data_IF_688581048615
#
_entry.id   IF_688581048615
#
_cell.length_a   1.000
_cell.length_b   1.000
_cell.length_c   1.000
_cell.angle_alpha   90.00
_cell.angle_beta   90.00
_cell.angle_gamma   90.00
#
_symmetry.space_group_name_H-M   'P 1'
#
loop_
_entity.id
_entity.type
_entity.pdbx_description
1 polymer ?
#
# COMPACT_ATOMS: atom_id res chain seq x y z
N UNK A 1 -3.07 -5.53 18.62
CA UNK A 1 -1.39 -4.50 18.76
C UNK A 1 -1.83 -4.06 16.97
N UNK A 2 -2.27 -2.96 16.70
CA UNK A 2 -1.97 -2.43 15.26
C UNK A 2 -0.48 -1.99 15.06
N UNK A 3 0.50 -2.34 13.87
CA UNK A 3 1.69 -2.11 13.38
C UNK A 3 1.31 -0.66 13.11
N UNK A 4 2.65 0.44 13.58
CA UNK A 4 2.20 1.88 13.39
C UNK A 4 2.13 2.25 12.07
N UNK A 5 2.73 1.72 11.11
CA UNK A 5 2.24 1.90 10.03
C UNK A 5 1.07 1.61 9.51
N UNK A 6 0.33 0.68 10.21
CA UNK A 6 -0.84 0.15 9.75
C UNK A 6 -1.98 1.25 10.35
N UNK A 7 -1.40 1.70 11.22
CA UNK A 7 -2.49 2.65 11.96
C UNK A 7 -1.86 4.27 10.88
N UNK A 8 -0.86 4.46 10.46
CA UNK A 8 -0.72 5.74 9.83
C UNK A 8 -1.68 5.45 8.62
N UNK A 9 -1.26 4.44 7.78
CA UNK A 9 -2.12 3.94 6.48
C UNK A 9 -3.64 4.13 6.37
N UNK A 10 -4.38 3.51 7.71
CA UNK A 10 -6.25 3.72 8.35
C UNK A 10 -6.43 5.13 8.36
N UNK A 11 -5.45 6.45 8.94
CA UNK A 11 -5.28 7.49 8.81
C UNK A 11 -5.45 8.76 7.74
N UNK A 12 -5.16 8.18 6.41
CA UNK A 12 -4.87 8.99 5.06
C UNK A 12 -6.35 9.20 4.99
N UNK A 13 -6.22 10.29 4.73
CA UNK A 13 -7.24 10.75 3.47
C UNK A 13 -7.26 10.69 2.26
N UNK A 14 -8.02 10.02 1.58
CA UNK A 14 -8.13 9.75 0.31
C UNK A 14 -8.86 10.95 -0.67
N UNK A 15 -8.10 11.70 -1.38
CA UNK A 15 -9.17 12.47 -2.42
C UNK A 15 -8.82 11.42 -4.08
N UNK A 16 -9.93 12.01 -4.88
CA UNK A 16 -10.09 11.27 -6.21
C UNK A 16 -9.29 12.17 -7.25
N UNK A 17 -8.84 13.46 -6.92
CA UNK A 17 -7.80 14.11 -7.65
C UNK A 17 -6.43 13.55 -7.43
N UNK A 18 -5.96 13.12 -9.02
CA UNK A 18 -4.36 12.95 -9.18
C UNK A 18 -3.32 14.26 -9.26
N UNK A 19 -2.60 14.20 -8.24
CA UNK A 19 -2.25 15.47 -7.98
C UNK A 19 -0.63 15.49 -9.09
N UNK A 20 -0.57 16.44 -9.68
CA UNK A 20 0.47 16.59 -11.03
C UNK A 20 2.07 16.55 -9.97
N UNK A 21 2.23 14.69 -10.07
CA UNK A 21 3.10 14.37 -9.61
C UNK A 21 4.53 14.66 -11.08
N UNK A 22 5.53 13.91 -10.71
CA UNK A 22 6.65 13.05 -11.58
C UNK A 22 5.76 11.94 -12.26
N UNK A 23 6.02 11.86 -13.36
CA UNK A 23 5.44 10.74 -14.23
C UNK A 23 6.05 9.26 -13.53
N UNK A 24 7.21 8.80 -13.51
CA UNK A 24 7.33 8.24 -13.08
C UNK A 24 6.77 7.41 -11.54
N UNK A 25 6.87 8.71 -10.59
CA UNK A 25 6.04 8.35 -9.49
C UNK A 25 4.70 8.03 -9.67
N UNK A 26 3.60 8.81 -10.65
CA UNK A 26 2.41 8.22 -10.55
C UNK A 26 2.37 6.96 -11.56
N UNK A 27 3.33 6.45 -12.34
CA UNK A 27 3.13 4.91 -12.47
C UNK A 27 3.57 3.85 -11.54
N UNK A 28 4.00 4.33 -10.30
CA UNK A 28 3.99 3.66 -8.64
C UNK A 28 2.72 3.38 -8.39
N UNK A 29 2.19 4.76 -8.40
CA UNK A 29 1.09 4.97 -7.45
C UNK A 29 -0.21 4.28 -8.38
N UNK A 30 -0.32 4.53 -9.23
CA UNK A 30 -1.39 3.78 -10.59
C UNK A 30 -1.45 2.64 -11.05
N UNK A 31 0.19 1.78 -10.75
CA UNK A 31 -0.32 0.31 -10.95
C UNK A 31 -1.57 -0.13 -10.60
N UNK A 32 -2.21 -1.03 -12.03
CA UNK A 32 -3.23 -2.00 -12.04
C UNK A 32 -3.36 -2.73 -11.06
N UNK A 33 -1.96 -3.43 -10.93
CA UNK A 33 -1.29 -4.42 -10.10
C UNK A 33 -0.95 -4.17 -8.75
N UNK A 34 -0.66 -5.09 -8.05
CA UNK A 34 -0.09 -5.07 -6.43
C UNK A 34 1.74 -5.34 -6.71
N UNK A 35 2.51 -4.59 -5.72
CA UNK A 35 3.59 -3.85 -5.14
C UNK A 35 4.78 -5.15 -5.88
N UNK A 36 4.38 -6.20 -5.61
CA UNK A 36 5.19 -7.67 -5.27
C UNK A 36 6.08 -7.90 -6.37
N UNK A 37 5.65 -7.93 -7.83
CA UNK A 37 6.51 -7.69 -9.04
C UNK A 37 7.37 -6.50 -9.35
N UNK A 38 6.65 -5.67 -8.99
CA UNK A 38 7.21 -4.72 -9.26
C UNK A 38 8.09 -4.27 -8.28
N UNK A 39 8.46 -4.23 -7.35
CA UNK A 39 9.23 -4.49 -6.30
C UNK A 39 10.55 -5.32 -6.86
N UNK A 40 10.20 -6.35 -6.91
CA UNK A 40 11.29 -7.58 -7.13
C UNK A 40 12.21 -7.13 -8.33
N UNK A 41 11.68 -6.33 -9.21
CA UNK A 41 12.18 -6.29 -10.37
C UNK A 41 13.29 -4.85 -9.81
N UNK A 42 13.20 -3.95 -8.83
CA UNK A 42 13.89 -3.35 -8.48
C UNK A 42 15.28 -4.59 -8.04
N UNK A 43 15.64 -5.71 -8.02
CA UNK A 43 16.75 -6.56 -7.88
C UNK A 43 16.39 -6.68 -6.13
N UNK A 44 15.29 -6.73 -5.61
CA UNK A 44 15.03 -6.94 -3.68
C UNK A 44 14.35 -8.22 -4.08
N UNK A 45 14.71 -9.03 -2.60
CA UNK A 45 13.50 -9.93 -2.19
C UNK A 45 12.48 -9.54 -1.78
N UNK A 46 11.06 -9.97 -2.22
CA UNK A 46 10.07 -9.53 -1.72
C UNK A 46 9.80 -10.60 -0.87
N UNK A 47 8.95 -10.25 0.97
CA UNK A 47 8.68 -11.02 1.56
C UNK A 47 7.42 -10.46 2.41
N UNK A 48 6.67 -11.36 2.88
CA UNK A 48 5.35 -10.98 3.50
C UNK A 48 5.38 -10.83 5.09
N UNK A 49 5.31 -10.02 5.88
CA UNK A 49 5.21 -10.06 7.27
C UNK A 49 3.27 -9.89 8.17
N UNK A 50 3.30 -11.22 8.28
CA UNK A 50 1.39 -11.27 8.62
C UNK A 50 1.16 -10.12 9.98
N UNK A 51 0.60 -9.41 9.77
CA UNK A 51 0.08 -8.63 11.11
C UNK A 51 -1.52 -9.08 11.33
N UNK A 52 -2.40 -9.19 10.54
CA UNK A 52 -3.45 -9.73 10.71
C UNK A 52 -4.15 -10.19 9.94
N UNK A 53 -4.98 -11.34 10.05
CA UNK A 53 -6.03 -11.90 8.84
C UNK A 53 -6.76 -12.58 9.85
N UNK A 54 -7.87 -12.33 9.34
CA UNK A 54 -9.36 -13.02 9.67
C UNK A 54 -11.03 -12.31 9.49
N UNK A 55 -12.19 -12.44 10.07
CA UNK A 55 -13.09 -12.11 9.90
C UNK A 55 -13.11 -11.23 10.68
N UNK A 56 -14.25 -10.25 10.34
CA UNK A 56 -14.03 -8.92 11.12
C UNK A 56 -15.93 -8.41 11.25
N UNK A 57 -16.14 -7.78 12.11
CA UNK A 57 -17.21 -7.01 12.40
C UNK A 57 -17.10 -5.69 11.40
N UNK A 58 -17.98 -4.70 10.96
CA UNK A 58 -18.32 -3.68 10.73
C UNK A 58 -17.33 -2.60 11.60
N UNK A 59 -17.71 -2.53 12.59
CA UNK A 59 -17.13 -1.42 13.62
C UNK A 59 -16.13 -1.44 14.26
N UNK A 60 -15.07 -2.78 13.73
CA UNK A 60 -13.54 -2.92 13.81
C UNK A 60 -12.73 -1.64 13.66
#
# INVERSE_FOLDING_TARGET
MSHPALTQLRALRYFKEIPALDPQLLDWLLLEDSMTKRFEQQGKTVSVTMIREGFVEQNE
#
